data_IF_687654752283
#
_entry.id   IF_687654752283
#
_cell.length_a   1.000
_cell.length_b   1.000
_cell.length_c   1.000
_cell.angle_alpha   90.00
_cell.angle_beta   90.00
_cell.angle_gamma   90.00
#
_symmetry.space_group_name_H-M   'P 1'
#
loop_
_entity.id
_entity.type
_entity.pdbx_description
1 polymer ?
#
# COMPACT_ATOMS: atom_id res chain seq x y z
N UNK A 1 4.86 -7.95 -9.70
CA UNK A 1 3.28 -7.26 -10.04
C UNK A 1 2.34 -7.49 -11.23
N UNK A 2 3.48 -8.28 -12.35
CA UNK A 2 3.27 -8.88 -12.94
C UNK A 2 1.99 -10.23 -13.30
N UNK A 3 2.20 -10.93 -11.96
CA UNK A 3 1.35 -12.04 -11.58
C UNK A 3 -0.07 -11.35 -11.08
N UNK A 4 -0.23 -10.10 -10.42
CA UNK A 4 -1.49 -9.55 -9.89
C UNK A 4 -2.38 -9.56 -11.39
N UNK A 5 -1.18 -8.54 -12.13
CA UNK A 5 -1.51 -8.20 -13.28
C UNK A 5 -2.93 -8.82 -14.27
N UNK A 6 -1.97 -10.34 -14.18
CA UNK A 6 -2.46 -11.39 -14.90
C UNK A 6 -3.40 -12.05 -14.48
N UNK A 7 -3.74 -11.79 -13.07
CA UNK A 7 -4.98 -12.37 -12.11
C UNK A 7 -5.97 -11.63 -12.03
N UNK A 8 -5.99 -10.38 -12.66
CA UNK A 8 -6.97 -9.31 -13.29
C UNK A 8 -7.12 -8.42 -11.65
N UNK A 9 -6.32 -8.64 -10.69
CA UNK A 9 -6.20 -7.79 -9.45
C UNK A 9 -6.09 -6.41 -10.14
N UNK A 10 -7.17 -5.65 -9.43
CA UNK A 10 -6.98 -4.01 -9.65
C UNK A 10 -5.88 -3.32 -8.82
N UNK A 11 -5.21 -2.51 -8.99
CA UNK A 11 -4.31 -1.85 -7.76
C UNK A 11 -4.21 -0.23 -7.95
N UNK A 12 -3.95 0.14 -6.48
CA UNK A 12 -3.44 1.37 -6.59
C UNK A 12 -2.15 1.28 -5.95
N UNK A 13 -1.17 2.70 -6.21
CA UNK A 13 -0.22 2.94 -5.66
C UNK A 13 -0.12 4.38 -4.57
N UNK A 14 -0.02 4.05 -3.55
CA UNK A 14 -0.17 5.51 -2.69
C UNK A 14 1.49 5.53 -2.15
N UNK A 15 1.73 6.58 -2.28
CA UNK A 15 3.24 6.81 -1.94
C UNK A 15 3.32 8.59 -1.41
N UNK A 16 4.42 8.88 -0.53
CA UNK A 16 4.46 9.87 0.23
C UNK A 16 5.96 10.21 -0.43
N UNK A 17 6.01 11.63 -0.62
CA UNK A 17 7.25 12.44 -0.68
C UNK A 17 6.84 13.15 -2.23
N UNK A 18 7.31 13.79 -2.34
CA UNK A 18 7.25 14.91 -2.86
C UNK A 18 6.90 14.43 -4.99
N UNK A 19 6.14 15.13 -5.74
CA UNK A 19 6.07 14.89 -7.09
C UNK A 19 7.28 14.15 -8.67
N UNK A 20 8.24 14.81 -7.96
CA UNK A 20 9.45 14.84 -9.70
C UNK A 20 9.84 13.66 -9.37
N UNK A 21 10.74 13.41 -7.77
CA UNK A 21 11.69 11.85 -7.48
C UNK A 21 10.51 10.65 -7.28
N UNK A 22 9.35 10.73 -6.83
CA UNK A 22 8.82 10.01 -7.45
C UNK A 22 7.88 9.47 -8.58
N UNK A 23 7.62 10.53 -9.37
CA UNK A 23 7.67 10.17 -11.02
C UNK A 23 8.36 9.31 -11.31
N UNK A 24 9.55 10.25 -10.84
CA UNK A 24 10.72 9.50 -11.89
C UNK A 24 11.13 7.94 -11.72
N UNK A 25 10.76 7.64 -9.97
CA UNK A 25 11.32 6.29 -9.97
C UNK A 25 10.06 5.54 -10.39
N UNK A 26 8.75 5.82 -10.46
CA UNK A 26 7.50 5.38 -11.13
C UNK A 26 8.11 4.78 -12.86
N UNK A 27 8.59 5.78 -13.39
CA UNK A 27 8.96 5.64 -14.90
C UNK A 27 9.79 4.67 -14.72
N UNK A 28 11.05 5.39 -13.99
CA UNK A 28 12.25 4.12 -14.35
C UNK A 28 12.26 2.53 -14.24
N UNK A 29 10.91 2.64 -13.36
CA UNK A 29 10.64 0.65 -13.02
C UNK A 29 9.46 0.49 -13.65
N UNK A 30 9.10 1.71 -14.25
CA UNK A 30 7.92 0.76 -15.31
C UNK A 30 6.60 0.43 -14.23
N UNK A 31 6.48 0.96 -13.35
CA UNK A 31 5.30 0.77 -12.47
C UNK A 31 4.14 1.15 -12.96
N UNK A 32 3.56 2.37 -13.62
CA UNK A 32 2.64 3.21 -14.30
C UNK A 32 1.71 1.73 -14.69
N UNK A 33 2.06 0.93 -15.27
CA UNK A 33 1.03 -0.07 -16.06
C UNK A 33 0.55 -0.77 -15.23
N UNK A 34 0.83 -0.98 -13.81
CA UNK A 34 0.29 -2.12 -13.05
C UNK A 34 -0.83 -1.19 -12.16
N UNK A 35 -0.86 0.38 -12.16
CA UNK A 35 -1.72 0.54 -11.25
C UNK A 35 -3.02 1.42 -11.72
N UNK A 36 -4.44 1.12 -11.30
CA UNK A 36 -5.54 1.91 -12.03
C UNK A 36 -5.25 3.15 -11.38
N UNK A 37 -4.11 4.20 -10.62
CA UNK A 37 -3.93 5.32 -10.13
C UNK A 37 -3.22 4.97 -8.97
N UNK A 38 -2.53 6.72 -9.26
CA UNK A 38 -1.05 7.13 -8.72
C UNK A 38 -1.34 7.98 -7.62
N UNK A 39 -1.67 7.99 -6.38
CA UNK A 39 -1.16 8.90 -5.68
C UNK A 39 -0.12 9.62 -4.82
N UNK A 40 0.34 10.42 -5.19
CA UNK A 40 1.76 11.15 -4.86
C UNK A 40 1.20 11.97 -3.66
N UNK A 41 2.13 11.67 -2.29
CA UNK A 41 1.47 13.30 -1.95
C UNK A 41 1.50 14.28 -1.94
N UNK A 42 3.29 14.58 -2.88
CA UNK A 42 3.20 16.17 -2.92
C UNK A 42 2.00 16.81 -4.52
N UNK A 43 0.98 15.84 -5.19
CA UNK A 43 0.45 15.83 -5.39
C UNK A 43 -0.57 15.98 -5.13
N UNK A 44 -1.34 14.86 -4.39
CA UNK A 44 -2.74 15.40 -3.50
C UNK A 44 -2.86 16.61 -2.47
N UNK A 45 -1.20 16.63 -1.90
CA UNK A 45 -1.53 17.93 -0.85
C UNK A 45 -1.87 17.15 0.19
N UNK A 46 -1.90 15.84 0.38
CA UNK A 46 -1.88 14.72 1.84
C UNK A 46 -1.28 14.17 1.44
N UNK A 47 -0.83 12.83 2.42
CA UNK A 47 -0.31 12.18 2.41
C UNK A 47 -0.47 10.91 3.35
N UNK A 48 0.27 9.94 3.68
CA UNK A 48 -0.25 8.43 4.68
C UNK A 48 0.50 9.52 5.97
N UNK A 49 -0.55 9.39 6.80
CA UNK A 49 -1.25 8.56 7.13
C UNK A 49 -2.98 9.60 7.39
N UNK A 50 -2.73 10.59 6.70
CA UNK A 50 -4.16 11.27 6.40
C UNK A 50 -4.93 10.24 6.51
N UNK A 51 -6.46 9.83 6.59
CA UNK A 51 -6.87 9.24 5.90
C UNK A 51 -7.62 9.14 4.62
N UNK A 52 -8.24 10.42 4.41
CA UNK A 52 -8.53 10.77 2.90
C UNK A 52 -7.46 9.98 1.73
N UNK A 53 -6.16 9.99 2.17
CA UNK A 53 -5.26 9.10 0.84
C UNK A 53 -6.21 7.36 0.73
N UNK A 54 -6.32 6.99 1.86
CA UNK A 54 -6.74 5.34 2.24
C UNK A 54 -8.16 5.77 1.28
N UNK A 55 -9.03 6.31 1.55
CA UNK A 55 -10.64 6.71 1.35
C UNK A 55 -10.34 6.73 -0.76
N UNK A 56 -9.62 7.92 -0.86
CA UNK A 56 -9.46 8.12 -2.23
C UNK A 56 -9.17 6.71 -2.87
N UNK A 57 -8.11 5.76 -2.67
CA UNK A 57 -7.34 4.67 -3.27
C UNK A 57 -8.84 3.29 -3.28
N UNK A 58 -9.60 3.41 -2.13
CA UNK A 58 -10.74 2.82 -1.72
C UNK A 58 -12.21 3.30 -3.05
N UNK A 59 -12.12 4.50 -3.41
CA UNK A 59 -13.06 4.75 -4.41
C UNK A 59 -12.54 4.81 -5.67
N UNK A 60 -11.27 5.00 -5.90
CA UNK A 60 -10.95 4.72 -7.62
C UNK A 60 -10.94 2.76 -7.78
N UNK A 61 -11.05 1.79 -6.69
CA UNK A 61 -11.08 0.73 -6.69
C UNK A 61 -12.26 0.03 -6.78
N UNK A 62 -13.52 0.89 -6.65
CA UNK A 62 -14.75 1.02 -6.30
C UNK A 62 -14.82 -0.61 -5.20
N UNK A 63 -14.27 -0.42 -4.36
CA UNK A 63 -14.56 -1.78 -3.13
C UNK A 63 -14.42 -1.07 -2.23
N UNK A 64 -15.04 -1.84 -1.02
CA UNK A 64 -15.25 -1.57 0.55
C UNK A 64 -13.91 -1.85 1.02
N UNK A 65 -13.78 -1.22 2.33
CA UNK A 65 -12.34 -1.85 2.77
C UNK A 65 -11.74 -3.59 3.48
N UNK A 66 -13.14 -3.93 3.27
CA UNK A 66 -12.99 -5.42 3.96
C UNK A 66 -12.88 -6.42 2.74
N UNK A 67 -13.10 -5.58 1.80
CA UNK A 67 -12.42 -6.64 0.22
C UNK A 67 -11.21 -5.89 -0.18
N UNK A 68 -10.56 -5.12 0.41
CA UNK A 68 -9.17 -4.59 -0.11
C UNK A 68 -8.17 -4.79 1.00
N UNK A 69 -6.96 -5.20 0.42
CA UNK A 69 -5.53 -5.11 1.38
C UNK A 69 -4.48 -4.10 0.63
N UNK A 70 -4.24 -3.61 1.99
CA UNK A 70 -3.17 -2.65 2.26
C UNK A 70 -2.15 -3.00 2.37
N UNK A 71 -0.79 -3.23 1.74
CA UNK A 71 0.64 -3.81 1.99
C UNK A 71 1.98 -2.68 1.60
N UNK A 72 2.00 -2.60 2.88
CA UNK A 72 3.68 -1.41 2.94
C UNK A 72 4.40 -2.28 4.26
N UNK A 73 5.48 -1.10 4.37
CA UNK A 73 6.55 -1.63 5.26
C UNK A 73 6.63 -0.84 6.31
N UNK A 74 5.80 0.44 6.39
CA UNK A 74 5.52 0.94 7.44
C UNK A 74 4.64 0.59 8.54
N UNK A 75 4.75 0.37 9.69
CA UNK A 75 3.28 -0.09 10.35
C UNK A 75 2.40 0.87 10.94
N UNK A 76 2.80 2.15 10.79
CA UNK A 76 1.69 3.39 11.27
C UNK A 76 0.96 3.24 9.73
N UNK A 77 1.54 3.45 8.87
CA UNK A 77 0.88 4.06 7.45
C UNK A 77 0.16 2.85 6.87
N UNK A 78 0.96 1.48 7.33
CA UNK A 78 0.21 0.43 6.14
C UNK A 78 -0.50 -0.14 7.28
N UNK A 79 -0.37 -0.55 8.72
CA UNK A 79 -1.13 -1.50 9.32
C UNK A 79 -2.19 -0.69 9.86
N UNK A 80 -1.60 0.30 11.18
CA UNK A 80 -2.55 0.99 12.21
C UNK A 80 -3.70 1.52 11.00
N UNK A 81 -3.70 2.20 10.46
CA UNK A 81 -4.34 3.42 9.92
C UNK A 81 -5.36 2.74 8.60
N UNK A 82 -5.19 1.77 8.12
CA UNK A 82 -5.86 1.24 7.23
C UNK A 82 -6.65 0.13 7.94
N UNK A 83 -6.17 -0.52 9.32
CA UNK A 83 -7.07 -1.42 10.20
C UNK A 83 -8.18 -0.60 10.88
N UNK A 84 -7.99 0.85 11.24
CA UNK A 84 -8.62 1.80 12.02
C UNK A 84 -9.30 2.11 10.65
N UNK A 85 -9.74 1.79 9.76
CA UNK A 85 -10.49 1.84 8.39
C UNK A 85 -11.34 0.72 7.99
N UNK A 86 -10.94 -0.01 8.51
CA UNK A 86 -11.47 -2.46 8.15
C UNK A 86 -10.79 -2.40 7.01
N UNK A 87 -9.43 -2.05 7.01
CA UNK A 87 -8.80 -2.78 5.52
C UNK A 87 -8.05 -4.02 6.14
N UNK A 88 -7.65 -5.19 5.71
CA UNK A 88 -6.81 -6.06 5.95
C UNK A 88 -5.23 -5.90 5.27
N UNK A 89 -4.71 -5.58 6.47
CA UNK A 89 -3.22 -4.45 6.34
C UNK A 89 -2.43 -5.28 6.76
N UNK A 90 -1.06 -5.60 5.69
CA UNK A 90 -0.20 -6.60 5.68
C UNK A 90 1.06 -6.09 5.46
N UNK A 91 1.76 -6.33 6.68
CA UNK A 91 3.25 -5.53 6.69
C UNK A 91 4.16 -6.56 5.83
N UNK A 92 5.00 -5.84 5.52
CA UNK A 92 6.00 -6.29 4.17
C UNK A 92 7.01 -5.76 5.10
N UNK A 93 8.21 -7.41 5.76
CA UNK A 93 9.29 -7.60 6.35
C UNK A 93 10.40 -7.64 5.71
N UNK A 94 10.38 -7.29 4.51
CA UNK A 94 11.61 -7.08 3.54
C UNK A 94 12.52 -7.57 4.03
N UNK A 95 13.38 -7.16 5.28
CA UNK A 95 14.43 -7.38 5.71
C UNK A 95 14.25 -8.53 7.03
N UNK A 96 13.18 -8.96 7.36
CA UNK A 96 13.19 -10.23 8.06
C UNK A 96 13.34 -9.46 9.77
N UNK A 97 13.17 -8.66 10.27
CA UNK A 97 13.63 -8.39 11.18
C UNK A 97 12.62 -8.13 12.41
N UNK A 98 11.23 -8.45 11.80
CA UNK A 98 10.19 -9.05 12.63
C UNK A 98 9.38 -7.77 13.57
N UNK A 99 8.27 -7.46 13.94
CA UNK A 99 7.52 -6.17 14.84
C UNK A 99 8.70 -5.86 15.82
N UNK A 100 8.71 -4.79 16.23
CA UNK A 100 9.27 -4.59 17.26
C UNK A 100 8.50 -4.77 18.84
N UNK A 101 9.36 -5.32 19.61
CA UNK A 101 9.04 -5.28 21.24
C UNK A 101 8.39 -4.61 21.70
N UNK A 102 8.09 -2.93 21.44
CA UNK A 102 7.50 -2.71 22.05
C UNK A 102 6.28 -1.48 21.23
N UNK A 103 5.71 -2.43 20.34
CA UNK A 103 4.62 -1.95 18.91
C UNK A 103 3.51 -3.23 20.08
N UNK A 104 2.13 -2.09 19.79
CA UNK A 104 0.83 -2.87 19.80
C UNK A 104 0.06 -3.02 18.75
N UNK A 105 1.09 -2.71 17.90
CA UNK A 105 0.39 -3.25 16.22
C UNK A 105 0.32 -4.50 15.57
N UNK A 106 -0.19 -5.15 15.90
CA UNK A 106 -0.55 -6.56 15.10
C UNK A 106 -1.05 -6.86 13.46
N UNK A 107 -0.38 -6.69 12.57
CA UNK A 107 -1.02 -6.90 11.18
C UNK A 107 -1.71 -8.26 11.28
N UNK A 108 -2.63 -8.29 10.46
CA UNK A 108 -3.68 -9.25 9.44
C UNK A 108 -2.76 -10.11 9.12
N UNK A 109 -1.71 -9.69 8.29
CA UNK A 109 -0.63 -10.99 7.81
C UNK A 109 0.77 -10.23 7.45
N UNK A 110 1.82 -10.89 7.72
CA UNK A 110 2.94 -10.43 7.97
C UNK A 110 3.93 -11.68 6.52
N UNK A 111 4.44 -10.62 5.53
CA UNK A 111 5.16 -11.33 4.53
C UNK A 111 6.67 -10.48 4.47
N UNK A 112 7.59 -11.35 3.26
CA UNK A 112 8.96 -10.80 3.63
C UNK A 112 8.76 -10.00 2.03
N UNK A 113 7.93 -10.62 0.70
CA UNK A 113 8.13 -10.39 0.25
C UNK A 113 7.03 -10.38 -0.74
N UNK A 114 6.36 -9.47 -1.90
CA UNK A 114 4.80 -9.78 -2.55
C UNK A 114 4.44 -10.84 -3.15
N UNK A 115 5.69 -11.69 -3.75
CA UNK A 115 5.39 -13.31 -4.33
C UNK A 115 4.90 -13.92 -3.19
N UNK A 116 4.67 -13.91 -1.88
CA UNK A 116 3.92 -14.58 -0.74
C UNK A 116 2.82 -14.14 -0.70
N UNK A 117 1.93 -13.23 -1.63
CA UNK A 117 0.76 -12.62 -1.53
C UNK A 117 0.14 -13.90 -2.89
N UNK A 118 0.57 -15.05 -3.54
CA UNK A 118 0.24 -15.29 -4.39
C UNK A 118 -0.06 -17.30 -3.88
N UNK A 119 0.44 -17.33 -2.01
CA UNK A 119 0.43 -18.44 -1.58
C UNK A 119 -0.92 -19.11 -1.40
#
# INVERSE_FOLDING_TARGET
>A
LNAFQNLQVPMVLVTNGASVPQREKISRFGLQKYFSAIFIEGECGYGKPDKRIYLDGLKVLGTEPDQTWMVGDNLDWEVRVPQELGIFSIWNDALGKGLPEDTDIIPDRIIKSLSQLLL
#
